data_IF_704711872364
#
_entry.id   IF_704711872364
#
_cell.length_a   1.000
_cell.length_b   1.000
_cell.length_c   1.000
_cell.angle_alpha   90.00
_cell.angle_beta   90.00
_cell.angle_gamma   90.00
#
_symmetry.space_group_name_H-M   'P 1'
#
loop_
_entity.id
_entity.type
_entity.pdbx_description
1 polymer ?
#
# COMPACT_ATOMS: atom_id res chain seq x y z
N UNK A 1 -9.67 -17.47 -41.58
CA UNK A 1 -8.44 -18.34 -41.02
C UNK A 1 -7.87 -17.54 -40.65
N UNK A 2 -7.85 -16.28 -40.07
CA UNK A 2 -7.06 -15.13 -39.40
C UNK A 2 -7.33 -15.01 -38.11
N UNK A 3 -8.28 -15.47 -37.46
CA UNK A 3 -8.93 -15.32 -36.01
C UNK A 3 -7.97 -16.33 -34.82
N UNK A 4 -7.80 -17.31 -35.22
CA UNK A 4 -7.65 -18.63 -34.81
C UNK A 4 -5.97 -18.51 -34.65
N UNK A 5 -5.24 -18.09 -35.53
CA UNK A 5 -3.80 -17.38 -35.66
C UNK A 5 -3.55 -16.60 -34.96
N UNK A 6 -4.02 -15.57 -34.67
CA UNK A 6 -3.70 -14.20 -33.85
C UNK A 6 -3.91 -14.46 -32.19
N UNK A 7 -5.05 -15.34 -32.00
CA UNK A 7 -5.55 -15.91 -30.60
C UNK A 7 -4.32 -16.74 -30.55
N UNK A 8 -3.74 -17.83 -31.14
CA UNK A 8 -2.85 -18.45 -30.90
C UNK A 8 -1.29 -17.97 -30.07
N UNK A 9 -1.13 -16.76 -31.16
CA UNK A 9 -0.24 -16.11 -30.84
C UNK A 9 0.22 -15.52 -30.12
N UNK A 10 -1.14 -14.39 -29.38
CA UNK A 10 -1.39 -14.11 -28.16
C UNK A 10 -0.95 -15.10 -26.98
N UNK A 11 -1.86 -16.24 -27.24
CA UNK A 11 -1.51 -17.20 -25.97
C UNK A 11 -0.09 -17.72 -25.36
N UNK A 12 0.57 -17.67 -26.68
CA UNK A 12 1.95 -17.99 -26.24
C UNK A 12 3.14 -16.92 -25.91
N UNK A 13 2.64 -15.39 -26.15
CA UNK A 13 3.27 -14.56 -25.56
C UNK A 13 2.95 -14.20 -24.15
N UNK A 14 1.88 -14.27 -23.91
CA UNK A 14 1.11 -14.47 -22.78
C UNK A 14 1.56 -15.44 -21.60
N UNK A 15 2.11 -16.68 -21.90
CA UNK A 15 2.56 -17.29 -21.12
C UNK A 15 3.97 -16.99 -21.16
N UNK A 16 4.78 -16.78 -22.06
CA UNK A 16 6.06 -16.57 -21.44
C UNK A 16 6.15 -15.42 -20.52
N UNK A 17 5.30 -14.64 -20.66
CA UNK A 17 5.51 -12.96 -19.59
C UNK A 17 4.59 -13.81 -18.52
N UNK A 18 4.11 -14.88 -17.72
CA UNK A 18 3.67 -15.34 -16.95
C UNK A 18 4.84 -15.86 -16.15
N UNK A 19 5.72 -16.91 -16.81
CA UNK A 19 6.80 -17.24 -16.96
C UNK A 19 7.43 -16.60 -15.82
N UNK A 20 8.18 -14.94 -16.41
CA UNK A 20 9.26 -13.94 -16.18
C UNK A 20 8.28 -13.22 -14.54
N UNK A 21 7.07 -13.15 -14.53
CA UNK A 21 6.57 -12.44 -13.48
C UNK A 21 6.62 -12.96 -12.23
N UNK A 22 6.36 -14.78 -11.72
CA UNK A 22 6.25 -15.55 -11.05
C UNK A 22 7.66 -15.37 -10.13
N UNK A 23 8.23 -14.99 -10.62
CA UNK A 23 9.73 -14.43 -9.22
C UNK A 23 9.48 -13.50 -8.47
N UNK A 24 8.37 -12.67 -8.42
CA UNK A 24 8.16 -11.77 -7.26
C UNK A 24 7.25 -11.99 -6.40
N UNK A 25 6.93 -13.08 -5.86
CA UNK A 25 6.36 -12.57 -4.18
C UNK A 25 7.00 -12.66 -3.40
N UNK A 26 6.69 -11.33 -2.78
CA UNK A 26 7.60 -11.11 -1.89
C UNK A 26 7.01 -11.28 -0.66
N UNK A 27 7.83 -12.31 0.24
CA UNK A 27 7.77 -12.77 1.92
C UNK A 27 7.94 -11.86 2.45
N UNK A 28 7.10 -11.06 2.80
CA UNK A 28 7.07 -10.40 4.21
C UNK A 28 7.46 -11.30 5.28
N UNK A 29 8.84 -10.87 5.47
CA UNK A 29 9.75 -11.25 6.92
C UNK A 29 9.24 -10.85 7.78
N UNK A 30 8.70 -11.56 8.66
CA UNK A 30 8.26 -11.07 10.14
C UNK A 30 9.64 -10.75 11.24
N UNK A 31 9.87 -9.95 11.79
CA UNK A 31 11.04 -9.70 12.04
C UNK A 31 10.60 -10.04 13.74
N UNK A 32 11.77 -10.33 14.50
CA UNK A 32 12.16 -10.99 15.86
C UNK A 32 11.11 -10.74 17.11
N UNK A 33 10.70 -8.86 16.98
CA UNK A 33 10.20 -8.89 17.38
C UNK A 33 8.70 -9.00 17.75
N UNK A 34 8.20 -9.45 16.29
CA UNK A 34 6.57 -9.63 15.68
C UNK A 34 6.84 -11.11 16.79
N UNK A 35 8.11 -11.37 16.57
CA UNK A 35 7.75 -13.11 16.68
C UNK A 35 7.86 -13.60 18.07
N UNK A 36 8.26 -12.57 18.16
CA UNK A 36 8.39 -12.76 20.07
C UNK A 36 7.17 -12.16 20.75
N UNK A 37 6.05 -10.72 20.45
CA UNK A 37 5.30 -10.73 20.63
C UNK A 37 4.37 -11.77 19.97
N UNK A 38 4.05 -12.22 19.37
CA UNK A 38 3.31 -13.10 18.29
C UNK A 38 3.52 -14.31 19.51
N UNK A 39 4.22 -14.78 20.13
CA UNK A 39 4.24 -15.49 21.19
C UNK A 39 3.87 -15.30 22.72
N UNK A 40 4.31 -14.50 22.93
CA UNK A 40 4.15 -13.87 24.48
C UNK A 40 2.82 -13.55 24.52
N UNK A 41 2.20 -13.11 23.29
CA UNK A 41 0.96 -12.20 23.84
C UNK A 41 -0.45 -13.70 22.57
N UNK A 42 0.15 -14.71 22.66
CA UNK A 42 -0.21 -15.87 22.51
C UNK A 42 -1.28 -15.99 20.87
N UNK A 43 -0.78 -15.23 20.38
CA UNK A 43 -1.54 -15.50 18.77
C UNK A 43 -1.84 -16.57 18.69
N UNK A 44 -0.79 -17.52 18.54
CA UNK A 44 -1.43 -19.12 17.87
C UNK A 44 -2.82 -19.42 18.65
N UNK A 45 -3.01 -18.96 19.79
CA UNK A 45 -3.96 -19.90 20.08
C UNK A 45 -5.17 -19.07 20.07
N UNK A 46 -5.04 -17.33 19.61
CA UNK A 46 -6.03 -16.40 19.04
C UNK A 46 -6.39 -16.49 17.80
N UNK A 47 -5.17 -17.02 17.13
CA UNK A 47 -5.42 -17.48 15.51
C UNK A 47 -6.01 -19.00 14.85
N UNK A 48 -5.81 -19.95 15.67
CA UNK A 48 -6.21 -21.25 15.77
C UNK A 48 -8.21 -21.28 16.58
N UNK A 49 -8.20 -20.30 16.93
CA UNK A 49 -9.58 -19.99 17.53
C UNK A 49 -10.82 -19.30 16.48
N UNK A 50 -9.95 -18.87 15.54
CA UNK A 50 -10.61 -17.98 14.73
C UNK A 50 -11.38 -19.04 13.59
N UNK A 51 -12.69 -18.40 13.24
CA UNK A 51 -13.74 -19.30 12.08
C UNK A 51 -13.17 -19.20 11.03
N UNK A 52 -12.93 -20.60 10.36
CA UNK A 52 -12.01 -21.25 9.19
C UNK A 52 -12.82 -20.98 8.05
N UNK A 53 -12.53 -19.87 7.37
CA UNK A 53 -13.16 -18.83 6.32
C UNK A 53 -12.41 -20.08 5.28
N UNK A 54 -11.05 -20.80 5.18
CA UNK A 54 -10.76 -21.21 4.44
C UNK A 54 -11.57 -22.21 3.51
N UNK A 55 -12.35 -22.67 3.63
CA UNK A 55 -13.13 -23.58 3.01
C UNK A 55 -14.14 -22.77 2.07
N UNK A 56 -13.91 -21.80 1.91
CA UNK A 56 -14.11 -20.58 0.71
C UNK A 56 -14.12 -20.33 -0.36
N UNK A 57 -12.60 -21.06 -0.72
CA UNK A 57 -11.96 -21.05 -1.52
C UNK A 57 -11.63 -22.24 -2.61
N UNK A 58 -12.67 -22.77 -3.09
CA UNK A 58 -13.11 -23.74 -4.40
C UNK A 58 -13.33 -22.37 -5.45
N UNK A 59 -12.34 -22.33 -6.51
CA UNK A 59 -12.48 -21.82 -7.76
C UNK A 59 -13.99 -21.91 -8.73
N UNK A 60 -14.89 -22.18 -7.86
CA UNK A 60 -15.88 -21.99 -8.29
C UNK A 60 -17.47 -20.73 -7.61
N UNK A 61 -17.71 -19.59 -7.82
CA UNK A 61 -18.78 -19.08 -8.54
C UNK A 61 -20.38 -19.28 -7.27
N UNK A 62 -20.35 -19.03 -6.58
CA UNK A 62 -21.73 -18.98 -5.98
C UNK A 62 -22.95 -18.66 -7.09
N UNK A 63 -23.24 -19.42 -7.93
CA UNK A 63 -24.20 -19.36 -9.29
C UNK A 63 -23.70 -18.45 -10.18
N UNK A 64 -23.00 -18.26 -10.86
CA UNK A 64 -22.72 -17.59 -12.39
C UNK A 64 -21.31 -17.72 -12.99
N UNK A 65 -21.80 -17.93 -14.11
CA UNK A 65 -20.92 -18.49 -15.39
C UNK A 65 -19.25 -18.55 -14.77
N UNK A 66 -18.44 -19.57 -14.88
CA UNK A 66 -17.05 -20.03 -14.93
C UNK A 66 -16.83 -18.91 -15.98
N UNK A 67 -15.53 -18.33 -15.46
CA UNK A 67 -14.97 -17.26 -16.58
C UNK A 67 -14.34 -18.20 -17.16
N UNK A 68 -14.77 -17.92 -19.10
CA UNK A 68 -14.13 -18.66 -20.17
C UNK A 68 -12.67 -18.71 -20.00
N UNK A 69 -11.65 -20.10 -19.83
CA UNK A 69 -10.37 -20.06 -19.63
C UNK A 69 -9.55 -18.78 -20.38
N UNK A 70 -10.35 -17.89 -21.68
CA UNK A 70 -9.60 -17.14 -22.26
C UNK A 70 -9.71 -15.90 -21.50
N UNK A 71 -11.02 -15.60 -20.68
CA UNK A 71 -10.80 -14.63 -19.94
C UNK A 71 -9.98 -14.46 -18.30
N UNK A 72 -9.63 -15.83 -18.16
CA UNK A 72 -8.45 -15.74 -16.77
C UNK A 72 -7.71 -15.82 -17.52
N UNK A 73 -7.11 -15.92 -18.81
CA UNK A 73 -6.01 -15.87 -19.37
C UNK A 73 -5.55 -14.48 -19.80
N UNK A 74 -5.81 -13.58 -20.29
CA UNK A 74 -6.41 -12.18 -20.54
C UNK A 74 -6.39 -11.45 -19.30
N UNK A 75 -6.49 -11.90 -18.16
CA UNK A 75 -5.99 -11.18 -16.38
C UNK A 75 -5.00 -11.07 -16.64
N UNK A 76 -3.88 -12.68 -17.19
CA UNK A 76 -2.71 -12.06 -17.31
C UNK A 76 -1.87 -10.92 -17.84
N UNK A 77 -2.67 -10.58 -18.92
CA UNK A 77 -2.33 -9.01 -19.11
C UNK A 77 -2.31 -7.97 -18.83
N UNK A 78 -2.63 -7.86 -17.31
CA UNK A 78 -2.79 -6.36 -16.10
C UNK A 78 -3.18 -5.42 -17.38
N UNK A 79 -2.71 -3.92 -16.85
CA UNK A 79 -2.77 -2.89 -17.59
C UNK A 79 -3.15 -3.00 -19.40
N UNK A 80 -2.75 -3.89 -20.07
CA UNK A 80 -2.03 -4.16 -21.37
C UNK A 80 -4.07 -4.75 -21.94
N UNK A 81 -4.71 -5.23 -21.02
CA UNK A 81 -6.18 -6.14 -21.30
C UNK A 81 -6.85 -5.12 -22.25
N UNK A 82 -6.88 -5.72 -23.64
CA UNK A 82 -7.88 -5.05 -24.41
C UNK A 82 -9.36 -5.26 -24.50
N UNK A 83 -10.23 -6.46 -23.55
CA UNK A 83 -11.25 -6.49 -23.10
C UNK A 83 -11.49 -6.58 -21.80
N UNK A 84 -11.10 -4.57 -20.94
CA UNK A 84 -11.35 -4.86 -19.78
C UNK A 84 -13.12 -4.98 -19.51
N UNK A 85 -13.17 -5.24 -18.56
CA UNK A 85 -15.10 -5.28 -17.87
C UNK A 85 -15.06 -4.10 -17.49
N UNK A 86 -16.78 -3.57 -17.55
CA UNK A 86 -16.68 -2.41 -16.82
C UNK A 86 -17.54 -3.04 -15.45
N UNK A 87 -17.73 -1.63 -14.86
CA UNK A 87 -17.92 -2.25 -13.24
C UNK A 87 -19.52 -2.46 -13.20
N UNK A 88 -19.94 -3.03 -12.38
CA UNK A 88 -21.68 -3.61 -12.67
C UNK A 88 -22.35 -2.97 -11.21
N UNK A 89 -23.31 -2.87 -11.07
CA UNK A 89 -23.75 -2.71 -9.70
C UNK A 89 -23.48 -4.16 -8.50
N UNK A 90 -22.95 -5.23 -8.88
CA UNK A 90 -22.78 -5.97 -7.76
C UNK A 90 -21.11 -6.04 -7.97
N UNK A 91 -20.57 -4.91 -7.95
CA UNK A 91 -19.21 -4.65 -7.30
C UNK A 91 -19.27 -4.13 -6.88
N UNK A 92 -18.09 -4.24 -5.83
CA UNK A 92 -18.12 -3.66 -4.74
C UNK A 92 -16.68 -2.36 -5.05
N UNK A 93 -16.47 -1.28 -5.09
CA UNK A 93 -14.83 -0.37 -5.28
C UNK A 93 -14.37 0.22 -4.42
N UNK A 94 -13.07 -0.05 -4.13
CA UNK A 94 -12.42 1.06 -3.58
C UNK A 94 -11.43 1.68 -4.04
N UNK A 95 -11.77 3.25 -3.76
CA UNK A 95 -10.66 4.33 -4.84
C UNK A 95 -10.22 4.87 -3.46
N UNK A 96 -8.57 4.60 -3.30
CA UNK A 96 -8.04 4.82 -2.49
C UNK A 96 -7.45 6.42 -2.68
N UNK A 97 -7.43 7.01 -1.48
CA UNK A 97 -7.14 8.75 -1.41
C UNK A 97 -5.24 8.31 -2.33
N UNK A 98 -5.12 9.50 -2.43
CA UNK A 98 -3.50 9.88 -3.35
C UNK A 98 -2.67 11.09 -3.26
N UNK A 99 -1.52 11.35 -3.30
CA UNK A 99 -1.46 12.57 -3.47
C UNK A 99 -0.70 12.46 -4.98
N UNK A 100 -1.72 13.70 -5.27
CA UNK A 100 -0.48 14.37 -6.33
C UNK A 100 0.50 15.45 -6.25
N UNK A 101 1.83 14.55 -7.24
CA UNK A 101 3.44 15.21 -7.58
C UNK A 101 2.88 16.03 -8.58
N UNK A 102 4.63 17.03 -8.69
CA UNK A 102 4.79 16.92 -9.87
C UNK A 102 6.21 16.43 -10.65
N UNK A 103 5.63 16.09 -11.75
CA UNK A 103 6.78 14.92 -12.36
C UNK A 103 8.11 15.55 -12.99
N UNK A 104 9.17 15.06 -12.40
CA UNK A 104 10.79 15.59 -12.65
C UNK A 104 11.05 15.23 -14.03
N UNK A 105 9.67 14.64 -14.90
CA UNK A 105 10.01 14.70 -16.33
C UNK A 105 9.48 15.36 -17.30
N UNK A 106 7.98 15.75 -17.39
CA UNK A 106 6.92 16.36 -17.83
C UNK A 106 6.57 17.38 -17.46
N UNK A 107 7.06 17.91 -16.00
CA UNK A 107 6.70 18.86 -15.36
C UNK A 107 5.35 19.23 -14.87
N UNK A 108 4.46 18.02 -15.37
CA UNK A 108 3.07 18.44 -15.15
C UNK A 108 2.87 17.49 -14.30
N UNK A 109 1.34 18.12 -13.16
CA UNK A 109 0.76 17.06 -11.90
C UNK A 109 0.57 15.92 -12.64
N UNK A 110 1.32 14.84 -11.67
CA UNK A 110 0.38 13.55 -12.05
C UNK A 110 0.48 13.20 -10.14
N UNK A 111 -0.36 11.92 -10.67
CA UNK A 111 -0.81 11.09 -9.46
C UNK A 111 -1.00 9.72 -9.55
N UNK A 112 -0.67 9.01 -8.93
CA UNK A 112 -1.11 7.44 -8.99
C UNK A 112 -2.45 7.23 -8.35
N UNK A 113 -3.24 6.27 -8.92
CA UNK A 113 -4.16 6.40 -8.62
C UNK A 113 -4.26 4.71 -8.11
N UNK A 114 -4.48 4.14 -7.02
CA UNK A 114 -4.98 2.67 -7.26
C UNK A 114 -6.44 2.74 -6.38
N UNK A 115 -6.93 1.86 -7.02
CA UNK A 115 -8.34 0.68 -7.01
C UNK A 115 -8.53 -0.28 -6.85
N UNK A 116 -9.17 -1.33 -6.38
CA UNK A 116 -9.29 -2.58 -5.89
C UNK A 116 -10.63 -2.60 -5.89
N UNK A 117 -11.30 -3.96 -6.62
CA UNK A 117 -12.54 -4.40 -6.65
C UNK A 117 -13.07 -5.67 -6.42
N UNK A 118 -14.09 -5.60 -5.51
CA UNK A 118 -14.70 -6.91 -5.15
C UNK A 118 -16.03 -7.34 -6.10
N UNK A 119 -16.20 -8.25 -5.71
CA UNK A 119 -17.28 -9.08 -5.69
C UNK A 119 -18.66 -8.69 -4.18
N UNK A 120 -19.65 -7.99 -4.66
CA UNK A 120 -20.48 -8.04 -3.63
C UNK A 120 -21.28 -9.53 -2.97
N UNK A 121 -21.05 -9.01 -2.08
CA UNK A 121 -22.10 -10.59 -0.73
C UNK A 121 -21.49 -11.85 -1.40
N UNK A 122 -20.22 -12.00 -1.00
CA UNK A 122 -19.61 -13.13 -1.85
C UNK A 122 -18.73 -13.84 -0.08
N UNK A 123 -18.56 -12.93 0.46
CA UNK A 123 -18.22 -13.48 2.49
C UNK A 123 -19.11 -14.57 2.89
N UNK A 124 -18.54 -15.08 3.34
CA UNK A 124 -19.75 -16.32 4.34
C UNK A 124 -19.32 -16.08 5.70
N UNK A 125 -20.43 -16.16 6.78
CA UNK A 125 -20.50 -15.92 7.29
C UNK A 125 -19.93 -14.58 8.37
N UNK A 126 -20.04 -13.42 7.48
CA UNK A 126 -19.10 -12.47 7.75
C UNK A 126 -19.93 -11.91 9.46
N UNK A 127 -21.00 -11.92 10.02
CA UNK A 127 -21.44 -11.99 10.96
C UNK A 127 -21.30 -12.19 12.17
N UNK A 128 -20.79 -13.74 12.41
CA UNK A 128 -19.69 -14.66 13.02
C UNK A 128 -18.66 -14.11 13.16
N UNK A 129 -17.91 -14.02 12.06
CA UNK A 129 -16.44 -13.41 12.04
C UNK A 129 -16.56 -11.79 13.12
N UNK A 130 -17.78 -10.99 12.40
CA UNK A 130 -17.55 -9.64 13.08
C UNK A 130 -18.18 -10.10 14.48
N UNK A 131 -18.46 -10.62 15.21
CA UNK A 131 -19.02 -11.23 16.73
C UNK A 131 -17.95 -11.75 17.51
N UNK A 132 -17.11 -12.70 16.25
CA UNK A 132 -15.88 -13.63 16.98
C UNK A 132 -14.66 -12.52 17.39
N UNK A 133 -14.70 -11.39 16.13
CA UNK A 133 -13.61 -10.43 16.30
C UNK A 133 -13.87 -8.98 17.83
N UNK A 134 -15.29 -8.95 17.07
CA UNK A 134 -16.07 -7.91 18.66
C UNK A 134 -15.89 -8.66 20.25
N UNK A 135 -15.70 -9.81 20.36
CA UNK A 135 -15.63 -10.64 21.42
C UNK A 135 -13.85 -10.56 22.40
N UNK A 136 -13.69 -11.18 21.13
CA UNK A 136 -12.16 -10.77 21.19
C UNK A 136 -11.37 -9.50 21.29
N UNK A 137 -11.68 -8.92 20.83
CA UNK A 137 -10.80 -7.23 21.42
C UNK A 137 -11.86 -6.76 22.70
N UNK A 138 -12.71 -6.96 23.33
CA UNK A 138 -13.64 -7.05 24.49
C UNK A 138 -14.63 -5.64 24.27
N UNK A 139 -15.17 -5.51 23.37
CA UNK A 139 -15.80 -4.50 22.55
C UNK A 139 -17.55 -4.90 23.50
N UNK A 140 -17.97 -4.12 24.39
CA UNK A 140 -19.40 -4.01 24.51
C UNK A 140 -20.07 -4.40 23.31
N UNK A 141 -21.20 -4.87 23.47
CA UNK A 141 -22.51 -5.56 21.91
C UNK A 141 -23.01 -3.96 22.12
N UNK A 142 -22.55 -3.41 21.08
CA UNK A 142 -22.51 -2.16 20.51
C UNK A 142 -22.62 -2.17 19.28
N UNK A 143 -23.94 -2.20 18.00
CA UNK A 143 -24.11 -1.61 17.09
C UNK A 143 -23.28 -1.05 16.13
N UNK A 144 -23.03 0.28 16.39
CA UNK A 144 -22.22 0.90 16.00
C UNK A 144 -20.22 0.42 15.40
N UNK A 145 -19.52 -0.14 16.97
CA UNK A 145 -18.74 -0.75 16.79
C UNK A 145 -18.78 -1.89 15.95
N UNK A 146 -19.54 -2.26 15.88
CA UNK A 146 -20.13 -3.95 14.92
C UNK A 146 -20.14 -3.19 13.36
N UNK A 147 -21.09 -2.43 13.28
CA UNK A 147 -21.01 -2.12 12.05
C UNK A 147 -19.75 -1.57 11.17
N UNK A 148 -18.87 -0.75 12.20
CA UNK A 148 -17.04 -0.28 11.58
C UNK A 148 -16.45 -1.39 11.72
N UNK A 149 -16.49 -2.58 12.11
CA UNK A 149 -15.77 -4.04 12.41
C UNK A 149 -16.36 -4.56 10.89
N UNK A 150 -17.70 -4.71 10.66
CA UNK A 150 -18.07 -5.59 9.57
C UNK A 150 -17.67 -4.65 8.38
N UNK A 151 -17.90 -3.05 8.34
CA UNK A 151 -17.24 -2.10 6.99
C UNK A 151 -15.64 -2.34 6.70
N UNK A 152 -15.21 -2.64 7.51
CA UNK A 152 -13.54 -2.76 7.51
C UNK A 152 -12.97 -4.41 7.06
N UNK A 153 -13.61 -4.90 7.74
CA UNK A 153 -13.84 -6.16 7.43
C UNK A 153 -14.18 -7.15 6.04
N UNK A 154 -15.35 -6.42 5.33
CA UNK A 154 -15.92 -6.76 4.14
C UNK A 154 -15.29 -6.92 2.90
N UNK A 155 -14.09 -6.30 3.04
CA UNK A 155 -13.10 -6.56 1.54
C UNK A 155 -12.12 -7.73 1.73
N UNK A 156 -11.52 -8.25 3.00
CA UNK A 156 -10.88 -9.30 3.14
C UNK A 156 -11.75 -10.89 3.13
N UNK A 157 -13.26 -10.97 3.20
CA UNK A 157 -14.00 -11.65 2.73
C UNK A 157 -14.64 -11.50 1.62
N UNK A 158 -14.27 -10.85 0.68
CA UNK A 158 -14.67 -10.75 -0.54
C UNK A 158 -14.11 -11.54 -1.85
N UNK A 159 -14.48 -11.93 -2.54
CA UNK A 159 -13.85 -12.25 -3.76
C UNK A 159 -13.20 -11.30 -4.52
N UNK A 160 -11.80 -10.77 -4.62
CA UNK A 160 -11.26 -10.02 -5.70
C UNK A 160 -12.21 -10.33 -6.96
N UNK A 161 -11.82 -9.11 -7.88
CA UNK A 161 -12.01 -9.22 -9.08
C UNK A 161 -11.35 -8.35 -10.57
N UNK A 162 -10.40 -9.38 -10.95
CA UNK A 162 -9.67 -9.16 -11.62
C UNK A 162 -9.95 -8.47 -12.98
N UNK A 163 -9.32 -7.34 -14.01
CA UNK A 163 -9.62 -7.17 -14.93
C UNK A 163 -10.90 -6.28 -15.44
N UNK A 164 -11.31 -5.16 -14.55
CA UNK A 164 -11.98 -4.40 -14.51
C UNK A 164 -11.69 -2.83 -14.31
N UNK A 165 -11.86 -2.22 -15.19
CA UNK A 165 -11.75 -0.59 -15.35
C UNK A 165 -12.87 -0.21 -14.81
N UNK A 166 -12.73 1.01 -14.15
CA UNK A 166 -13.38 1.96 -13.70
C UNK A 166 -13.47 4.01 -13.79
N UNK A 167 -14.57 4.26 -14.94
CA UNK A 167 -14.08 5.19 -14.67
C UNK A 167 -14.48 6.55 -13.24
N UNK A 168 -13.91 7.64 -13.20
CA UNK A 168 -14.00 8.90 -12.23
C UNK A 168 -14.04 10.01 -12.70
N UNK A 169 -14.71 10.54 -12.32
CA UNK A 169 -14.86 11.89 -12.41
C UNK A 169 -14.04 12.68 -11.12
N UNK A 170 -12.61 13.51 -11.98
CA UNK A 170 -11.89 13.98 -10.81
C UNK A 170 -12.21 15.34 -11.12
N UNK A 171 -12.96 15.51 -9.86
CA UNK A 171 -13.23 17.09 -8.92
C UNK A 171 -14.20 17.79 -10.37
N UNK A 172 -15.08 16.69 -11.30
CA UNK A 172 -15.75 17.79 -12.17
C UNK A 172 -14.36 18.48 -13.20
N UNK A 173 -13.68 18.14 -12.79
CA UNK A 173 -12.64 18.93 -14.31
C UNK A 173 -12.33 17.85 -15.02
N UNK A 174 -12.51 16.68 -14.97
CA UNK A 174 -12.07 15.35 -16.66
C UNK A 174 -12.50 14.27 -16.19
N UNK A 175 -12.58 13.46 -16.87
CA UNK A 175 -12.99 12.10 -16.67
C UNK A 175 -12.12 10.80 -16.49
N UNK A 176 -11.23 10.74 -15.79
CA UNK A 176 -10.46 9.44 -15.67
C UNK A 176 -10.77 7.83 -15.91
N UNK A 177 -9.88 7.08 -16.60
CA UNK A 177 -10.36 5.59 -16.89
C UNK A 177 -9.16 5.17 -16.34
N UNK A 178 -9.35 4.39 -14.92
CA UNK A 178 -8.58 3.50 -14.30
C UNK A 178 -8.97 2.02 -14.77
N UNK A 179 -7.17 1.55 -14.42
CA UNK A 179 -7.37 -0.17 -14.42
C UNK A 179 -7.35 -0.31 -16.27
N UNK A 180 -7.42 -1.56 -17.01
CA UNK A 180 -8.10 -3.09 -15.95
C UNK A 180 -7.19 -3.14 -15.03
N UNK A 181 -7.40 -3.76 -13.79
CA UNK A 181 -6.74 -4.30 -12.62
C UNK A 181 -6.57 -5.53 -13.37
N UNK A 182 -4.99 -5.89 -12.59
CA UNK A 182 -4.26 -7.35 -12.56
C UNK A 182 -5.23 -8.58 -11.84
N UNK A 183 -4.66 -9.86 -11.31
CA UNK A 183 -5.23 -10.67 -11.01
C UNK A 183 -5.40 -10.59 -9.34
N UNK A 184 -4.71 -9.74 -8.49
CA UNK A 184 -4.77 -9.35 -7.81
C UNK A 184 -6.39 -7.99 -7.44
N UNK A 185 -7.02 -7.75 -8.17
CA UNK A 185 -8.09 -7.24 -8.82
C UNK A 185 -7.67 -5.58 -8.17
N UNK A 186 -6.41 -5.39 -8.13
CA UNK A 186 -5.89 -3.92 -8.36
C UNK A 186 -5.25 -3.15 -9.07
N UNK A 187 -5.90 -2.34 -9.21
CA UNK A 187 -5.14 -1.39 -11.15
C UNK A 187 -4.31 -0.17 -9.99
N UNK A 188 -3.00 -0.10 -11.14
CA UNK A 188 -2.55 0.84 -10.24
C UNK A 188 -1.50 2.02 -11.77
N UNK A 189 -2.38 3.11 -11.80
CA UNK A 189 -2.60 4.28 -12.78
C UNK A 189 -1.69 5.32 -12.39
N UNK A 190 -0.88 5.58 -13.03
CA UNK A 190 -0.14 7.30 -12.91
C UNK A 190 -0.85 8.07 -14.07
N UNK A 191 -1.15 9.16 -13.74
CA UNK A 191 -2.55 9.92 -14.61
C UNK A 191 -2.03 11.57 -14.38
N UNK A 192 -1.77 12.24 -15.42
CA UNK A 192 -1.40 13.71 -15.30
C UNK A 192 -3.09 14.42 -15.00
N UNK A 193 -2.61 15.14 -14.31
CA UNK A 193 -3.63 15.88 -13.99
C UNK A 193 -3.23 17.74 -14.09
N UNK A 194 -4.61 18.12 -14.23
CA UNK A 194 -5.30 19.67 -14.05
C UNK A 194 -4.35 20.57 -13.09
N UNK A 195 -3.73 21.25 -13.40
CA UNK A 195 -3.10 22.56 -12.47
C UNK A 195 -4.31 22.41 -11.25
N UNK A 196 -3.01 22.99 -10.32
CA UNK A 196 -3.74 23.13 -8.61
C UNK A 196 -2.90 23.49 -7.91
N UNK A 197 -3.18 24.34 -6.96
CA UNK A 197 -2.52 25.20 -5.85
C UNK A 197 -2.15 24.09 -4.69
N UNK A 198 -0.44 24.44 -4.29
CA UNK A 198 -0.04 23.40 -3.19
C UNK A 198 -1.03 23.06 -2.14
N UNK A 199 -1.29 22.39 -1.51
CA UNK A 199 -1.99 21.80 -0.38
C UNK A 199 -3.69 21.56 -1.03
N UNK A 200 -3.99 21.98 -1.98
CA UNK A 200 -5.37 21.65 -2.79
C UNK A 200 -5.91 20.02 -2.44
N UNK A 201 -6.90 20.30 -1.68
CA UNK A 201 -7.78 18.64 -2.32
C UNK A 201 -8.71 18.55 -2.90
N UNK A 202 -8.66 17.50 -3.94
CA UNK A 202 -9.62 17.51 -5.09
C UNK A 202 -10.67 15.97 -4.94
N UNK A 203 -11.67 16.17 -4.45
CA UNK A 203 -12.50 15.14 -4.30
C UNK A 203 -12.96 14.50 -5.73
N UNK A 204 -12.90 13.34 -5.64
CA UNK A 204 -13.15 12.82 -6.87
C UNK A 204 -14.48 11.41 -6.65
N UNK A 205 -14.96 11.12 -7.49
CA UNK A 205 -15.92 9.95 -7.58
C UNK A 205 -15.95 9.10 -8.84
N UNK A 206 -16.38 7.80 -8.44
CA UNK A 206 -16.48 6.83 -8.84
C UNK A 206 -17.73 6.65 -9.69
N UNK A 207 -17.19 6.83 -11.23
CA UNK A 207 -18.97 6.51 -11.89
C UNK A 207 -19.19 5.06 -11.96
N UNK A 208 -19.80 4.89 -11.17
CA UNK A 208 -20.25 3.46 -11.24
C UNK A 208 -22.29 3.17 -11.32
N UNK A 209 -22.50 2.35 -11.95
CA UNK A 209 -24.32 1.83 -11.79
C UNK A 209 -24.36 2.28 -10.21
N UNK A 210 -26.05 2.35 -10.32
CA UNK A 210 -26.69 2.51 -8.20
C UNK A 210 -26.42 0.84 -8.36
N UNK A 211 -26.11 0.49 -7.58
CA UNK A 211 -25.86 -0.29 -6.54
C UNK A 211 -24.64 -0.81 -5.87
N UNK A 212 -23.41 -0.30 -6.70
CA UNK A 212 -22.35 -0.66 -6.84
C UNK A 212 -21.84 0.26 -5.03
N UNK A 213 -21.36 -0.66 -4.69
CA UNK A 213 -21.37 -0.06 -2.98
C UNK A 213 -19.46 0.01 -3.07
N UNK A 214 -18.80 0.19 -1.59
CA UNK A 214 -17.58 0.70 -1.75
C UNK A 214 -16.81 1.78 -1.11
N UNK A 215 -15.71 2.10 -0.99
CA UNK A 215 -15.03 3.51 -1.58
C UNK A 215 -15.30 4.08 -2.77
N UNK A 216 -16.60 4.93 -2.96
CA UNK A 216 -16.70 5.61 -4.33
C UNK A 216 -16.08 6.73 -4.37
N UNK A 217 -15.40 7.21 -3.32
CA UNK A 217 -14.53 8.65 -3.50
C UNK A 217 -13.33 8.32 -2.58
N UNK A 218 -13.21 9.59 -3.02
CA UNK A 218 -11.14 9.50 -2.76
C UNK A 218 -11.24 11.21 -2.95
N UNK A 219 -9.77 11.34 -1.82
CA UNK A 219 -9.26 12.54 -2.26
C UNK A 219 -8.01 12.49 -2.82
N UNK A 220 -7.32 13.33 -3.27
CA UNK A 220 -6.20 13.69 -4.38
C UNK A 220 -5.24 14.64 -3.44
N UNK A 221 -4.65 15.04 -2.38
CA UNK A 221 -4.55 16.15 -2.25
C UNK A 221 -2.90 16.69 -2.87
N UNK A 222 -2.81 17.59 -3.44
CA UNK A 222 -1.74 17.97 -4.08
C UNK A 222 -0.66 18.50 -3.37
N UNK A 223 0.64 17.96 -3.31
CA UNK A 223 1.56 18.23 -2.78
C UNK A 223 2.72 18.54 -3.77
N UNK A 224 3.55 20.16 -3.71
CA UNK A 224 4.36 20.63 -3.89
C UNK A 224 5.60 19.49 -3.15
N UNK A 225 6.87 19.47 -4.26
CA UNK A 225 8.06 19.08 -3.64
C UNK A 225 8.45 19.33 -2.30
N UNK A 226 8.11 20.42 -1.85
CA UNK A 226 8.59 21.24 -0.70
C UNK A 226 7.65 20.79 0.78
N UNK A 227 7.70 19.66 1.66
CA UNK A 227 6.92 19.59 2.50
C UNK A 227 7.41 18.44 3.61
N UNK A 228 6.65 18.10 3.74
CA UNK A 228 7.11 16.60 5.14
C UNK A 228 5.85 15.52 4.55
N UNK A 229 6.10 14.02 4.84
CA UNK A 229 5.70 12.84 4.51
C UNK A 229 5.29 12.34 5.35
N UNK A 230 4.73 11.51 6.17
CA UNK A 230 4.62 9.92 7.57
C UNK A 230 5.09 9.00 6.28
N UNK A 231 5.74 7.89 6.79
CA UNK A 231 5.19 6.41 6.51
C UNK A 231 5.95 5.95 7.77
N UNK A 232 4.56 4.58 7.29
CA UNK A 232 4.88 3.50 8.79
C UNK A 232 4.75 2.33 8.60
N UNK A 233 5.44 1.17 8.74
CA UNK A 233 5.12 -0.14 8.24
C UNK A 233 6.68 -0.87 8.68
N UNK A 234 6.64 -2.16 8.41
CA UNK A 234 8.14 -3.17 8.28
C UNK A 234 9.24 -1.95 7.25
N UNK A 235 10.46 -2.60 7.79
CA UNK A 235 11.24 -2.52 6.46
C UNK A 235 10.89 -2.30 5.08
N UNK A 236 10.81 -3.74 4.71
CA UNK A 236 10.12 -3.74 3.39
C UNK A 236 9.35 -2.80 3.14
N UNK A 237 8.65 -2.22 3.77
CA UNK A 237 7.51 -1.73 3.11
C UNK A 237 7.69 -0.06 3.02
N UNK A 238 8.71 0.12 4.32
CA UNK A 238 9.20 1.51 4.29
C UNK A 238 9.86 1.68 3.21
N UNK A 239 11.00 0.82 2.43
CA UNK A 239 11.70 1.20 1.57
C UNK A 239 11.26 1.05 0.09
N UNK A 240 10.12 -0.06 0.38
CA UNK A 240 9.27 0.11 -0.87
C UNK A 240 8.47 2.01 -1.31
N UNK A 241 8.19 1.83 -0.38
CA UNK A 241 7.21 3.33 0.02
C UNK A 241 8.36 4.57 -0.51
N UNK A 242 9.81 4.48 0.32
CA UNK A 242 10.62 5.31 -0.20
C UNK A 242 11.09 5.53 -1.48
N UNK A 243 11.32 4.45 -1.97
CA UNK A 243 12.00 4.16 -2.89
C UNK A 243 10.48 4.48 -4.54
N UNK A 244 9.38 4.40 -3.81
CA UNK A 244 8.62 5.34 -4.88
C UNK A 244 8.35 6.72 -4.67
N UNK A 245 9.01 7.23 -3.83
CA UNK A 245 9.35 8.64 -3.60
C UNK A 245 10.07 9.37 -4.12
N UNK A 246 10.79 8.35 -4.08
CA UNK A 246 12.63 8.62 -4.63
C UNK A 246 12.04 8.69 -6.28
N UNK A 247 11.36 7.87 -6.80
CA UNK A 247 10.67 8.07 -8.69
C UNK A 247 10.32 9.34 -8.56
N UNK A 248 9.42 9.87 -8.08
CA UNK A 248 8.70 10.79 -7.98
C UNK A 248 9.65 12.01 -7.77
N UNK A 249 10.89 12.63 -6.73
CA UNK A 249 11.54 13.63 -5.99
C UNK A 249 12.44 13.07 -6.10
N UNK A 250 13.26 12.65 -7.21
CA UNK A 250 14.74 12.26 -7.40
C UNK A 250 15.81 12.98 -6.58
N UNK A 251 15.34 14.25 -7.81
CA UNK A 251 16.69 15.36 -6.90
C UNK A 251 16.29 16.61 -6.03
N UNK A 252 15.49 15.68 -4.87
CA UNK A 252 15.54 16.50 -3.59
C UNK A 252 16.11 15.65 -2.28
N UNK A 253 16.47 16.39 -1.46
CA UNK A 253 17.29 16.05 -0.16
C UNK A 253 16.21 15.83 0.93
N UNK A 254 16.25 14.62 1.24
CA UNK A 254 15.34 14.02 2.30
C UNK A 254 16.07 14.35 3.47
N UNK A 255 15.44 15.07 4.67
CA UNK A 255 15.43 14.74 6.27
C UNK A 255 14.86 13.78 6.60
N UNK A 256 15.86 12.22 6.93
CA UNK A 256 14.35 10.99 7.63
C UNK A 256 14.48 11.06 8.92
N UNK A 257 13.34 11.32 9.79
CA UNK A 257 13.00 11.40 11.34
C UNK A 257 12.02 9.96 11.47
N UNK A 258 12.90 8.99 12.60
CA UNK A 258 11.95 7.79 12.44
C UNK A 258 12.17 7.78 14.44
N UNK A 259 12.10 6.29 14.88
CA UNK A 259 11.97 6.19 16.15
C UNK A 259 13.21 4.79 16.52
N UNK A 260 13.43 4.26 17.82
CA UNK A 260 14.30 3.63 17.79
C UNK A 260 13.76 1.73 18.06
N UNK A 261 12.17 1.66 17.92
CA UNK A 261 11.17 1.08 18.07
C UNK A 261 11.46 0.32 16.93
N UNK A 262 11.26 0.34 16.17
CA UNK A 262 10.85 0.21 14.47
C UNK A 262 12.15 0.11 13.36
N UNK A 263 11.95 -0.29 12.29
CA UNK A 263 12.80 -0.64 11.42
C UNK A 263 13.22 0.70 10.45
N UNK A 264 13.10 1.98 11.38
CA UNK A 264 13.53 2.97 11.18
C UNK A 264 15.04 3.22 10.35
N UNK A 265 16.19 2.50 11.73
CA UNK A 265 17.20 3.43 11.49
C UNK A 265 18.46 1.90 9.85
N UNK A 266 17.07 1.16 10.03
CA UNK A 266 17.66 -0.24 8.80
C UNK A 266 16.93 0.30 7.16
N UNK A 267 16.06 0.85 7.59
CA UNK A 267 15.28 1.61 6.12
C UNK A 267 15.80 2.81 6.42
N UNK A 268 16.31 3.63 6.76
CA UNK A 268 16.87 4.70 6.09
C UNK A 268 18.44 4.65 5.68
N UNK A 269 19.11 3.90 6.47
CA UNK A 269 20.50 3.08 5.96
C UNK A 269 20.67 2.40 5.03
N UNK A 270 19.52 1.39 4.55
CA UNK A 270 19.23 1.35 3.39
C UNK A 270 18.98 2.25 2.28
N UNK A 271 17.96 3.37 2.36
CA UNK A 271 17.90 4.38 1.45
C UNK A 271 18.81 5.08 1.24
N UNK A 272 19.33 5.42 1.98
CA UNK A 272 20.76 6.63 2.03
C UNK A 272 21.66 5.78 1.05
N UNK A 273 21.97 4.21 1.50
CA UNK A 273 23.03 3.62 0.81
C UNK A 273 22.77 3.29 -0.86
N UNK A 274 20.93 3.34 -0.94
CA UNK A 274 20.53 3.18 -2.61
C UNK A 274 20.17 4.18 -3.61
N UNK A 275 19.87 5.32 -2.49
CA UNK A 275 19.88 6.68 -3.60
C UNK A 275 20.65 7.50 -3.15
N UNK A 276 22.32 7.25 -3.36
CA UNK A 276 23.04 8.56 -2.79
C UNK A 276 23.16 9.84 -2.99
N UNK A 277 22.58 10.84 -2.04
CA UNK A 277 22.77 12.21 -1.68
C UNK A 277 21.07 12.42 -1.80
N UNK A 278 20.45 11.42 -1.96
CA UNK A 278 19.02 12.01 -1.42
C UNK A 278 18.18 11.66 -0.53
N UNK A 279 18.73 10.91 0.64
CA UNK A 279 18.64 11.04 2.22
C UNK A 279 20.22 12.31 2.51
N UNK A 280 19.60 13.61 2.90
CA UNK A 280 20.45 13.68 3.75
C UNK A 280 21.48 14.32 5.18
N UNK A 281 20.12 13.89 5.74
CA UNK A 281 20.17 13.75 7.15
C UNK A 281 19.09 12.45 7.91
N UNK A 282 19.57 11.44 8.79
CA UNK A 282 18.95 10.86 9.46
C UNK A 282 18.69 10.77 10.70
N UNK A 283 17.77 11.00 11.58
CA UNK A 283 17.62 11.66 12.84
C UNK A 283 16.86 10.21 13.82
N UNK A 284 17.50 9.66 14.53
CA UNK A 284 16.21 8.52 15.19
C UNK A 284 16.05 9.05 16.45
N UNK A 285 14.85 9.00 17.20
CA UNK A 285 14.30 9.05 18.34
C UNK A 285 14.37 7.87 19.32
N UNK A 286 15.11 7.96 20.15
CA UNK A 286 15.30 6.60 21.01
C UNK A 286 14.52 7.00 22.09
N UNK A 287 13.58 5.70 21.92
CA UNK A 287 12.73 5.46 22.70
C UNK A 287 13.02 4.92 24.17
N UNK A 288 12.57 5.83 25.40
CA UNK A 288 13.31 5.08 26.68
C UNK A 288 11.51 4.88 27.78
N UNK A 289 10.74 5.59 27.58
CA UNK A 289 9.73 5.74 28.27
C UNK A 289 8.20 5.11 28.12
N UNK A 290 8.57 3.21 27.23
CA UNK A 290 7.76 2.55 27.50
C UNK A 290 8.11 1.80 27.99
N UNK A 291 7.35 0.51 28.28
CA UNK A 291 7.87 -0.64 29.77
C UNK A 291 7.41 -1.60 28.45
N UNK A 292 8.50 -1.93 27.55
CA UNK A 292 7.94 -2.47 26.13
C UNK A 292 9.35 -3.99 26.32
N UNK A 293 8.54 -4.99 26.09
CA UNK A 293 9.66 -6.14 25.97
C UNK A 293 10.59 -6.22 24.88
N UNK A 294 11.60 -6.38 25.12
CA UNK A 294 12.91 -6.02 23.53
C UNK A 294 13.28 -4.33 23.61
N UNK A 295 13.23 -4.03 24.29
CA UNK A 295 13.03 -1.83 24.21
C UNK A 295 14.90 -2.08 24.28
N UNK A 296 15.46 -3.24 24.96
CA UNK A 296 16.86 -2.83 25.32
C UNK A 296 17.87 -2.95 24.27
N UNK A 297 17.20 -4.65 23.44
CA UNK A 297 17.82 -5.03 22.37
C UNK A 297 17.83 -3.74 21.32
N UNK A 298 16.65 -2.98 20.88
CA UNK A 298 16.33 -2.20 20.04
C UNK A 298 17.40 -0.52 20.18
N UNK A 299 17.70 -0.54 21.56
CA UNK A 299 18.72 0.94 21.94
C UNK A 299 20.25 0.44 21.68
N UNK A 300 20.67 -0.78 21.53
CA UNK A 300 21.85 -0.91 21.19
C UNK A 300 22.74 -0.45 20.37
N UNK A 301 23.59 0.03 20.55
CA UNK A 301 24.58 1.21 19.96
C UNK A 301 25.23 0.01 18.75
N UNK A 302 25.45 -0.81 18.73
CA UNK A 302 25.61 -1.94 17.70
C UNK A 302 24.57 -2.10 16.47
N UNK A 303 23.37 -2.01 17.14
CA UNK A 303 22.46 -1.88 16.07
C UNK A 303 22.62 -1.13 14.99
N UNK A 304 22.38 0.19 16.04
CA UNK A 304 22.13 1.51 15.32
C UNK A 304 23.79 1.48 13.88
N UNK A 305 24.86 1.08 14.80
CA UNK A 305 26.27 1.04 13.72
C UNK A 305 26.16 -0.06 12.77
N UNK A 306 25.28 -0.91 12.55
CA UNK A 306 24.90 -2.24 11.97
C UNK A 306 24.14 -1.13 10.72
N UNK A 307 22.97 -0.87 10.75
CA UNK A 307 22.18 -0.25 10.80
C UNK A 307 22.23 1.04 9.56
N UNK A 308 23.73 1.66 10.20
CA UNK A 308 24.18 3.01 9.41
C UNK A 308 25.74 2.53 8.81
N UNK A 309 26.18 1.33 8.64
CA UNK A 309 27.00 0.67 8.08
C UNK A 309 27.30 1.45 6.67
N UNK A 310 28.55 2.33 6.15
CA UNK A 310 28.99 2.92 5.17
C UNK A 310 28.02 4.17 5.01
N UNK A 311 27.19 4.62 6.35
CA UNK A 311 27.09 6.04 6.24
C UNK A 311 28.04 6.99 6.89
N UNK A 312 28.06 7.94 6.58
CA UNK A 312 29.17 8.77 7.09
C UNK A 312 28.31 8.89 8.67
N UNK A 313 29.38 9.23 9.61
CA UNK A 313 29.06 9.32 10.92
C UNK A 313 28.46 10.58 11.65
N UNK A 314 28.60 11.55 10.40
CA UNK A 314 28.06 13.08 10.31
C UNK A 314 26.46 12.91 9.80
N UNK A 315 26.35 11.80 9.27
CA UNK A 315 24.78 12.37 8.83
C UNK A 315 23.49 11.40 8.66
N UNK A 316 23.91 10.84 10.53
CA UNK A 316 23.17 10.33 11.16
C UNK A 316 23.32 10.11 12.56
N UNK A 317 22.23 10.42 13.65
CA UNK A 317 22.04 10.66 14.69
C UNK A 317 21.17 10.14 15.32
N UNK A 318 21.48 9.64 16.89
CA UNK A 318 20.52 9.62 17.53
C UNK A 318 20.28 10.42 18.74
N UNK A 319 18.92 10.74 19.40
CA UNK A 319 18.35 11.82 19.83
C UNK A 319 17.65 11.46 21.22
N UNK A 320 17.52 11.82 22.04
CA UNK A 320 16.06 12.09 23.09
C UNK A 320 15.61 13.15 22.94
N UNK A 321 16.02 14.37 22.83
CA UNK A 321 15.49 15.30 23.00
C UNK A 321 14.95 15.98 21.77
N UNK A 322 14.19 16.82 21.84
CA UNK A 322 13.72 17.56 20.34
C UNK A 322 14.88 18.69 20.01
N UNK A 323 15.33 19.44 21.24
CA UNK A 323 16.42 20.07 21.28
C UNK A 323 17.83 19.82 20.30
N UNK A 324 18.16 18.84 20.46
CA UNK A 324 19.01 18.04 20.06
C UNK A 324 18.73 18.47 18.56
N UNK A 325 17.68 18.17 18.33
CA UNK A 325 17.39 17.78 16.78
C UNK A 325 17.29 19.39 16.12
N UNK A 326 17.12 20.24 16.58
CA UNK A 326 17.10 21.76 15.93
C UNK A 326 19.56 22.15 15.66
N UNK A 327 20.29 21.60 16.47
CA UNK A 327 21.14 22.45 16.35
C UNK A 327 21.85 21.34 15.58
N UNK A 328 21.56 19.98 15.77
CA UNK A 328 22.29 18.89 14.32
C UNK A 328 21.51 19.44 12.85
N UNK A 329 20.47 19.80 13.08
CA UNK A 329 19.70 20.36 11.71
C UNK A 329 20.56 21.35 11.16
N UNK A 330 20.91 22.68 12.32
CA UNK A 330 21.33 23.43 11.57
C UNK A 330 22.83 23.42 11.50
N UNK A 331 23.75 22.57 11.85
CA UNK A 331 25.14 22.44 11.66
C UNK A 331 25.50 21.47 10.73
N UNK A 332 24.55 20.52 10.05
CA UNK A 332 24.10 19.84 8.94
C UNK A 332 23.86 21.16 7.50
N UNK A 333 23.14 21.66 7.55
CA UNK A 333 22.46 22.75 6.82
C UNK A 333 24.00 24.05 6.44
N UNK A 334 24.53 24.24 7.81
CA UNK A 334 25.06 25.40 7.25
C UNK A 334 26.30 24.86 6.91
N UNK A 335 26.94 23.53 7.01
CA UNK A 335 27.98 23.06 6.38
C UNK A 335 27.76 22.45 5.18
N UNK A 336 26.98 22.77 4.17
CA UNK A 336 26.39 22.51 2.37
C UNK A 336 26.66 23.92 2.15
N UNK A 337 26.44 24.59 2.61
CA UNK A 337 27.20 25.98 1.59
C UNK A 337 28.42 26.16 1.54
#
# INVERSE_FOLDING_TARGET
MTVKKTIGLVRERATEAISSMQGRAQTSRESELETQTRRERGFHEAEASLPDTRAASPGTTAKGERPSEFTDLLSYLGPLNPFSKQITEKDTVWLLDNTAYRSTKTHEWESEFVVAVFEQNTGRDVSAVVADIAEKIGLAKDEAAEATIRRRLTPFMQNILPGRAVNVDFGRREKLKLGPGGRNGISSDIRSLPEARNGEVVVSTALVPQGADGLLQMNTVYAEPDGWGIISGTQDYKTERMTKIHSWLPRRKMICIGDSTQSDPEAYGEMYRNFGGWVHLILIRKVTDIAAVGLQAKNEPQRFQQAFKGVPSNRWFVFETPEQCYQIINDVVQSTE
#
